data_IF_029077749170
#
_entry.id   IF_029077749170
#
_cell.length_a   1.000
_cell.length_b   1.000
_cell.length_c   1.000
_cell.angle_alpha   90.00
_cell.angle_beta   90.00
_cell.angle_gamma   90.00
#
_symmetry.space_group_name_H-M   'P 1'
#
loop_
_entity.id
_entity.type
_entity.pdbx_description
1 polymer ?
#
# COMPACT_ATOMS: atom_id res chain seq x y z
N UNK A 1 6.76 -23.08 -6.51
CA UNK A 1 6.17 -21.52 -7.25
C UNK A 1 7.48 -21.61 -7.71
N UNK A 2 7.79 -21.94 -9.32
CA UNK A 2 8.97 -21.36 -10.26
C UNK A 2 9.32 -19.67 -10.27
N UNK A 3 10.16 -19.55 -9.04
CA UNK A 3 10.44 -17.79 -8.96
C UNK A 3 11.18 -17.38 -9.77
N UNK A 4 10.08 -16.73 -10.66
CA UNK A 4 10.48 -15.93 -11.58
C UNK A 4 11.38 -14.76 -11.03
N UNK A 5 12.98 -14.81 -11.33
CA UNK A 5 13.92 -13.97 -11.03
C UNK A 5 13.39 -12.58 -11.16
N UNK A 6 12.88 -11.37 -10.28
CA UNK A 6 12.55 -10.18 -10.82
C UNK A 6 13.76 -9.31 -11.38
N UNK A 7 14.19 -9.07 -12.47
CA UNK A 7 15.32 -8.30 -13.39
C UNK A 7 15.38 -7.19 -12.42
N UNK A 8 16.27 -6.35 -13.22
CA UNK A 8 16.29 -4.68 -12.79
C UNK A 8 15.38 -4.25 -13.99
N UNK A 9 14.37 -3.09 -13.84
CA UNK A 9 13.64 -2.62 -14.85
C UNK A 9 12.72 -1.56 -14.14
N UNK A 10 11.71 -1.42 -15.17
CA UNK A 10 10.26 -0.84 -14.33
C UNK A 10 9.04 -1.55 -14.67
N UNK A 11 8.10 -1.93 -13.59
CA UNK A 11 7.35 -2.91 -13.50
C UNK A 11 5.70 -2.22 -13.14
N UNK A 12 5.14 -2.02 -14.25
CA UNK A 12 3.63 -1.31 -14.07
C UNK A 12 2.96 -2.83 -13.46
N UNK A 13 1.76 -2.22 -12.34
CA UNK A 13 1.16 -3.15 -11.97
C UNK A 13 1.43 -4.60 -11.20
N UNK A 14 2.49 -4.07 -10.48
CA UNK A 14 3.81 -5.09 -9.55
C UNK A 14 2.54 -5.36 -8.43
N UNK A 15 1.72 -6.65 -7.80
CA UNK A 15 1.48 -6.54 -6.27
C UNK A 15 2.19 -6.22 -5.46
N UNK A 16 2.28 -5.75 -4.33
CA UNK A 16 2.55 -4.90 -3.26
C UNK A 16 3.33 -6.24 -2.66
N UNK A 17 2.84 -7.27 -2.20
CA UNK A 17 3.82 -8.77 -1.57
C UNK A 17 4.75 -9.03 -2.60
N UNK A 18 4.28 -9.20 -4.04
CA UNK A 18 5.30 -9.44 -4.85
C UNK A 18 6.54 -8.42 -4.74
N UNK A 19 6.69 -6.88 -4.81
CA UNK A 19 7.49 -5.92 -4.57
C UNK A 19 8.20 -6.08 -2.87
N UNK A 20 7.39 -6.52 -2.24
CA UNK A 20 8.25 -6.78 -0.95
C UNK A 20 8.82 -7.93 -0.71
N UNK A 21 8.69 -8.67 -1.50
CA UNK A 21 9.42 -10.03 -1.94
C UNK A 21 11.05 -9.63 -2.20
N UNK A 22 10.98 -9.13 -3.07
CA UNK A 22 12.07 -8.48 -3.86
C UNK A 22 13.45 -8.34 -2.73
N UNK A 23 14.39 -9.51 -2.92
CA UNK A 23 15.89 -8.86 -2.35
C UNK A 23 16.67 -7.66 -2.65
N UNK A 24 16.14 -6.33 -2.44
CA UNK A 24 16.95 -5.28 -2.66
C UNK A 24 16.49 -4.13 -1.88
N UNK A 25 17.26 -3.34 -1.71
CA UNK A 25 17.75 -2.68 -0.83
C UNK A 25 16.21 -1.23 -0.95
N UNK A 26 15.63 -0.91 0.02
CA UNK A 26 14.86 0.21 -0.18
C UNK A 26 14.58 1.64 0.97
N UNK A 27 14.03 2.31 0.13
CA UNK A 27 14.31 3.67 1.06
C UNK A 27 13.79 3.52 2.76
N UNK A 28 12.73 2.81 3.10
CA UNK A 28 12.34 2.59 4.64
C UNK A 28 13.46 1.90 5.32
N UNK A 29 14.17 0.84 4.56
CA UNK A 29 15.58 0.17 5.36
C UNK A 29 16.40 1.09 5.31
N UNK A 30 16.46 1.87 4.44
CA UNK A 30 17.79 2.77 4.42
C UNK A 30 17.34 3.93 5.82
N UNK A 31 16.36 4.76 5.78
CA UNK A 31 16.00 5.44 6.82
C UNK A 31 16.79 5.49 8.35
N UNK A 32 16.23 3.95 8.47
CA UNK A 32 16.69 2.92 9.85
C UNK A 32 18.20 2.81 9.41
N UNK A 33 18.81 2.19 8.37
CA UNK A 33 20.25 2.22 8.62
C UNK A 33 21.40 3.96 8.70
N UNK A 34 20.04 4.89 8.48
CA UNK A 34 20.89 6.30 8.77
C UNK A 34 21.27 6.77 10.32
N UNK A 35 19.92 5.96 11.02
CA UNK A 35 20.44 5.71 12.71
C UNK A 35 21.53 4.82 12.78
N UNK A 36 21.77 3.88 12.34
CA UNK A 36 22.67 2.56 11.90
C UNK A 36 22.35 1.27 11.57
N UNK A 37 23.10 0.61 11.16
CA UNK A 37 23.53 -0.89 10.81
C UNK A 37 22.58 -1.59 11.79
N UNK A 38 22.58 -1.73 13.05
CA UNK A 38 21.83 -2.49 14.12
C UNK A 38 20.32 -1.86 13.58
N UNK A 39 19.82 -0.91 13.90
CA UNK A 39 18.72 -0.31 13.50
C UNK A 39 18.36 -0.52 12.28
N UNK A 40 18.76 -0.82 11.09
CA UNK A 40 18.00 -1.59 9.94
C UNK A 40 18.03 -3.20 9.99
N UNK A 41 19.08 -3.58 10.84
CA UNK A 41 18.89 -5.28 10.60
C UNK A 41 18.06 -5.41 11.54
N UNK A 42 17.59 -4.61 12.69
CA UNK A 42 16.54 -5.04 13.57
C UNK A 42 15.03 -5.20 12.81
N UNK A 43 14.92 -3.76 12.24
CA UNK A 43 13.88 -4.52 11.36
C UNK A 43 13.26 -4.96 10.05
N UNK A 44 14.61 -5.26 9.22
CA UNK A 44 14.67 -6.11 8.91
C UNK A 44 14.52 -7.89 9.31
N UNK A 45 14.90 -8.45 10.73
CA UNK A 45 14.95 -9.24 11.23
C UNK A 45 13.06 -9.26 11.95
N UNK A 46 13.20 -8.42 12.44
CA UNK A 46 11.46 -7.96 13.50
C UNK A 46 10.90 -6.78 12.79
N UNK A 47 10.44 -7.19 11.55
CA UNK A 47 9.77 -5.84 11.38
C UNK A 47 8.34 -5.52 11.94
N UNK A 48 8.28 -4.45 12.30
CA UNK A 48 6.86 -3.90 13.57
C UNK A 48 5.60 -4.05 12.87
N UNK A 49 4.88 -4.35 13.63
CA UNK A 49 3.23 -4.26 12.80
C UNK A 49 3.03 -2.89 12.57
N UNK A 50 2.31 -2.91 11.52
CA UNK A 50 1.67 -1.52 11.15
C UNK A 50 1.00 -0.85 12.07
N UNK A 51 0.67 0.35 12.35
CA UNK A 51 -0.35 0.77 13.56
C UNK A 51 -2.02 1.20 12.57
N UNK A 52 -2.65 1.50 13.28
CA UNK A 52 -3.76 1.52 12.60
C UNK A 52 -4.07 2.33 11.57
N UNK A 53 -3.40 3.60 12.34
CA UNK A 53 -2.89 5.11 11.53
C UNK A 53 -2.10 4.53 10.14
N UNK A 54 -1.10 3.92 10.32
CA UNK A 54 -0.57 3.86 8.55
C UNK A 54 -1.31 2.44 8.18
N UNK A 55 -2.06 1.95 8.39
CA UNK A 55 -3.54 1.07 7.50
C UNK A 55 -4.02 2.05 7.15
N UNK A 56 -5.08 2.70 7.66
CA UNK A 56 -5.80 3.57 7.26
C UNK A 56 -5.09 4.53 5.94
N UNK A 57 -3.89 5.08 6.64
CA UNK A 57 -3.11 5.32 5.31
C UNK A 57 -2.92 4.70 3.90
N UNK A 58 -2.70 3.39 4.49
CA UNK A 58 -2.43 2.46 2.93
C UNK A 58 -4.56 2.38 2.55
N UNK A 59 -4.92 2.05 3.21
CA UNK A 59 -6.70 2.07 2.57
C UNK A 59 -6.94 3.68 1.87
N UNK A 60 -6.73 4.97 2.24
CA UNK A 60 -6.42 5.78 1.88
C UNK A 60 -5.84 6.25 0.13
N UNK A 61 -4.88 5.53 0.17
CA UNK A 61 -3.56 5.43 -0.31
C UNK A 61 -3.94 4.69 -1.88
N UNK A 62 -4.71 3.44 -1.55
CA UNK A 62 -5.33 2.66 -2.70
C UNK A 62 -6.57 3.21 -3.34
N UNK A 63 -7.39 4.02 -2.22
CA UNK A 63 -8.90 4.65 -2.83
C UNK A 63 -8.19 5.84 -4.24
N UNK A 64 -7.21 6.63 -3.81
CA UNK A 64 -6.50 7.99 -4.39
C UNK A 64 -5.57 7.03 -6.07
N UNK A 65 -4.73 6.23 -5.59
CA UNK A 65 -3.73 6.00 -6.60
C UNK A 65 -4.23 4.33 -7.34
N UNK A 66 -5.07 3.50 -6.66
CA UNK A 66 -5.90 2.58 -7.33
C UNK A 66 -7.51 1.99 -7.54
N UNK A 67 -7.86 3.04 -7.65
CA UNK A 67 -9.80 3.24 -7.40
C UNK A 67 -10.40 2.45 -8.22
N UNK A 68 -9.92 1.57 -9.12
CA UNK A 68 -10.50 0.15 -9.39
C UNK A 68 -10.50 -0.69 -8.30
N UNK A 69 -9.41 -0.80 -8.09
CA UNK A 69 -8.84 -1.73 -7.03
C UNK A 69 -9.65 -1.93 -5.37
N UNK A 70 -9.64 -0.89 -5.68
CA UNK A 70 -9.98 0.09 -4.05
C UNK A 70 -12.01 -0.40 -4.21
N UNK A 71 -12.58 -0.49 -5.56
CA UNK A 71 -13.76 -0.58 -5.17
C UNK A 71 -14.33 -1.86 -5.34
N UNK A 72 -13.22 -3.18 -6.11
CA UNK A 72 -13.15 -4.46 -6.28
C UNK A 72 -12.77 -4.82 -4.83
N UNK A 73 -11.48 -4.65 -4.20
CA UNK A 73 -11.55 -4.96 -3.11
C UNK A 73 -11.83 -5.01 -1.25
N UNK A 74 -12.13 -3.64 -1.51
CA UNK A 74 -12.92 -2.77 -0.24
C UNK A 74 -14.09 -2.85 -0.36
N UNK A 75 -14.91 -3.37 1.39
CA UNK A 75 -15.81 -3.73 1.69
C UNK A 75 -16.35 -2.31 2.78
N UNK A 76 -17.40 -1.97 3.35
CA UNK A 76 -17.86 -1.08 4.05
C UNK A 76 -18.69 -1.96 5.26
N UNK A 77 -18.54 -1.69 6.02
CA UNK A 77 -19.44 -2.54 7.13
C UNK A 77 -19.81 -1.75 8.27
N UNK A 78 -21.12 -1.63 8.91
CA UNK A 78 -21.19 -1.01 10.17
C UNK A 78 -20.43 -1.27 11.36
N UNK A 79 -20.39 -0.12 12.21
CA UNK A 79 -19.50 0.28 13.09
C UNK A 79 -20.01 -0.87 14.25
N UNK A 80 -19.08 -1.94 14.85
CA UNK A 80 -19.61 -3.03 15.96
C UNK A 80 -19.41 -2.56 17.16
N UNK A 81 -19.68 -3.23 18.16
CA UNK A 81 -18.95 -3.11 19.82
C UNK A 81 -18.75 -4.51 19.85
N UNK A 82 -17.04 -4.85 19.31
CA UNK A 82 -16.06 -5.70 19.55
C UNK A 82 -15.62 -6.05 21.38
N UNK A 83 -16.81 -5.51 22.03
CA UNK A 83 -16.62 -6.18 23.21
C UNK A 83 -17.78 -6.79 23.76
N UNK A 84 -18.92 -6.61 22.81
CA UNK A 84 -20.13 -7.70 23.11
C UNK A 84 -19.85 -8.73 22.48
N UNK A 85 -20.28 -10.21 23.02
CA UNK A 85 -20.43 -11.47 22.16
C UNK A 85 -21.08 -11.24 20.35
N UNK A 86 -22.23 -10.27 21.15
CA UNK A 86 -23.22 -9.82 19.55
C UNK A 86 -22.59 -9.33 18.42
N UNK A 87 -21.43 -7.89 18.94
CA UNK A 87 -20.31 -7.33 18.02
C UNK A 87 -19.72 -8.40 17.77
N UNK A 88 -19.02 -9.48 18.31
CA UNK A 88 -18.00 -10.10 17.69
C UNK A 88 -18.41 -11.46 17.17
N UNK A 89 -19.77 -11.75 17.20
CA UNK A 89 -20.03 -12.65 15.93
C UNK A 89 -20.64 -12.20 14.87
N UNK A 90 -21.22 -10.94 15.05
CA UNK A 90 -21.19 -9.99 13.67
C UNK A 90 -20.34 -9.48 12.83
N UNK A 91 -19.08 -9.87 13.63
CA UNK A 91 -17.59 -9.45 12.83
C UNK A 91 -17.17 -10.31 12.19
N UNK A 92 -16.99 -11.33 13.00
CA UNK A 92 -16.92 -13.01 12.76
C UNK A 92 -17.84 -13.61 11.32
N UNK A 93 -18.87 -12.65 11.34
CA UNK A 93 -19.96 -13.07 9.80
C UNK A 93 -19.56 -12.12 8.63
N UNK A 94 -19.31 -10.92 8.82
CA UNK A 94 -18.59 -10.09 8.10
C UNK A 94 -17.43 -10.87 7.41
N UNK A 95 -16.35 -11.04 8.56
CA UNK A 95 -14.76 -11.62 7.95
C UNK A 95 -15.19 -13.10 7.02
N UNK A 96 -15.97 -13.61 7.37
CA UNK A 96 -16.34 -14.82 6.39
C UNK A 96 -17.08 -14.67 5.39
N UNK A 97 -17.74 -13.84 5.61
CA UNK A 97 -19.01 -13.27 4.21
C UNK A 97 -18.00 -12.64 3.23
N UNK A 98 -17.02 -12.22 3.35
CA UNK A 98 -16.42 -11.06 2.66
C UNK A 98 -14.57 -11.27 2.72
N UNK A 99 -14.24 -12.93 2.77
CA UNK A 99 -13.43 -13.05 2.79
C UNK A 99 -12.37 -13.47 1.97
N UNK A 100 -10.84 -12.57 2.09
CA UNK A 100 -10.22 -11.98 0.64
C UNK A 100 -10.15 -10.52 0.71
N UNK A 101 -11.20 -9.78 1.25
CA UNK A 101 -11.59 -8.41 1.21
C UNK A 101 -10.79 -7.65 2.44
N UNK A 102 -10.48 -6.31 2.01
CA UNK A 102 -10.32 -5.40 2.81
C UNK A 102 -11.55 -4.35 3.38
N UNK A 103 -11.85 -5.26 5.34
CA UNK A 103 -12.96 -4.67 5.70
C UNK A 103 -12.80 -3.40 6.32
N UNK A 104 -13.65 -2.28 5.71
CA UNK A 104 -13.35 -1.08 6.87
C UNK A 104 -14.75 -0.98 7.45
N UNK A 105 -14.57 -0.16 8.80
CA UNK A 105 -16.15 0.78 9.34
C UNK A 105 -16.20 1.64 8.42
N UNK A 106 -17.46 1.82 8.26
CA UNK A 106 -18.36 2.21 7.85
C UNK A 106 -17.59 4.16 7.21
N UNK A 107 -17.69 4.63 8.66
CA UNK A 107 -16.42 6.18 8.88
C UNK A 107 -15.44 6.12 8.34
N UNK A 108 -14.80 5.26 7.97
CA UNK A 108 -13.08 4.83 7.63
C UNK A 108 -13.15 4.89 5.94
N UNK A 109 -14.83 3.63 5.41
CA UNK A 109 -14.28 3.71 4.32
C UNK A 109 -15.35 5.23 3.46
N UNK A 110 -15.79 5.75 4.00
CA UNK A 110 -16.43 7.07 3.78
C UNK A 110 -15.08 8.17 3.63
N UNK A 111 -14.23 8.08 4.92
CA UNK A 111 -13.44 9.03 4.72
C UNK A 111 -12.37 8.56 3.36
N UNK A 112 -12.31 7.46 3.26
CA UNK A 112 -11.42 7.78 2.07
C UNK A 112 -12.30 8.21 0.40
N UNK A 113 -13.08 7.36 0.72
CA UNK A 113 -14.05 8.08 -0.96
C UNK A 113 -13.85 9.46 -1.04
N UNK A 114 -13.99 9.88 0.57
CA UNK A 114 -14.36 11.48 0.42
C UNK A 114 -12.86 12.29 0.18
N UNK A 115 -11.92 11.33 0.77
CA UNK A 115 -10.62 12.25 0.26
C UNK A 115 -10.42 11.70 -1.26
N UNK A 116 -10.48 10.81 -1.86
CA UNK A 116 -10.73 10.56 -3.18
C UNK A 116 -11.41 11.43 -4.10
N UNK A 117 -12.65 11.97 -3.41
CA UNK A 117 -13.52 12.72 -4.37
C UNK A 117 -12.79 14.61 -4.00
N UNK A 118 -12.03 14.85 -3.10
CA UNK A 118 -11.43 15.61 -2.86
C UNK A 118 -9.90 15.71 -4.03
N UNK A 119 -9.52 14.62 -4.08
CA UNK A 119 -8.56 15.06 -5.03
C UNK A 119 -9.06 15.10 -6.42
N UNK A 120 -9.66 14.57 -6.77
CA UNK A 120 -10.83 14.61 -7.94
C UNK A 120 -11.14 15.84 -8.52
N UNK A 121 -11.62 16.49 -7.20
CA UNK A 121 -12.49 17.70 -7.65
C UNK A 121 -11.44 18.71 -7.24
N UNK A 122 -10.19 18.82 -6.74
CA UNK A 122 -8.90 19.60 -7.04
C UNK A 122 -8.30 19.60 -8.60
N UNK A 123 -8.56 20.63 -9.29
CA UNK A 123 -7.61 21.03 -10.39
C UNK A 123 -6.16 20.57 -10.20
N UNK A 124 -5.72 21.37 -9.47
CA UNK A 124 -4.13 20.90 -9.50
C UNK A 124 -3.49 19.85 -9.32
N UNK A 125 -4.11 19.06 -8.40
CA UNK A 125 -4.11 17.77 -7.52
C UNK A 125 -4.44 16.68 -8.91
N UNK A 126 -5.58 16.68 -9.36
CA UNK A 126 -6.54 16.29 -10.41
C UNK A 126 -5.58 16.23 -11.79
N UNK A 127 -4.72 17.24 -12.51
CA UNK A 127 -3.90 17.30 -13.04
C UNK A 127 -3.12 16.51 -12.77
N UNK A 128 -2.27 16.22 -11.68
CA UNK A 128 -0.89 15.77 -11.71
C UNK A 128 -1.34 14.25 -11.42
N UNK A 129 -2.76 13.84 -10.53
CA UNK A 129 -2.43 12.41 -10.66
C UNK A 129 -3.39 11.22 -11.48
N UNK A 130 -4.08 12.60 -12.09
CA UNK A 130 -5.37 12.42 -13.34
C UNK A 130 -5.02 12.61 -14.62
N UNK A 131 -4.09 13.49 -14.91
CA UNK A 131 -3.49 14.30 -16.43
C UNK A 131 -2.25 13.38 -16.90
N UNK A 132 -2.36 13.39 -17.95
CA UNK A 132 -1.39 13.16 -18.65
C UNK A 132 -1.71 11.18 -18.73
N UNK A 133 -0.72 10.76 -19.99
CA UNK A 133 -0.37 9.13 -19.67
C UNK A 133 0.57 8.97 -18.24
N UNK A 134 0.82 7.85 -17.63
CA UNK A 134 1.18 7.63 -16.84
C UNK A 134 1.09 6.20 -16.01
N UNK A 135 1.70 5.74 -14.86
CA UNK A 135 1.30 5.01 -14.58
C UNK A 135 1.10 5.02 -12.58
N UNK A 136 0.42 4.35 -11.80
CA UNK A 136 0.82 4.51 -10.52
C UNK A 136 1.39 3.29 -9.71
N UNK A 137 1.57 3.41 -8.49
CA UNK A 137 2.04 2.15 -7.88
C UNK A 137 3.66 1.83 -8.74
N UNK A 138 4.24 2.32 -9.28
CA UNK A 138 5.12 2.22 -10.29
C UNK A 138 6.20 1.35 -9.30
N UNK A 139 6.40 -0.18 -9.49
CA UNK A 139 7.44 -0.69 -9.20
C UNK A 139 9.19 -0.30 -9.91
N UNK A 140 10.01 0.20 -9.68
CA UNK A 140 11.30 -0.06 -10.02
C UNK A 140 12.54 -0.70 -9.37
N UNK A 141 13.24 -1.70 -10.60
CA UNK A 141 14.50 -2.25 -9.34
C UNK A 141 15.59 -1.76 -10.56
N UNK A 142 16.61 -1.61 -9.70
CA UNK A 142 17.63 -1.03 -10.27
C UNK A 142 19.26 -1.77 -9.67
N UNK A 143 20.36 -1.48 -10.27
CA UNK A 143 21.50 -2.01 -9.44
C UNK A 143 22.35 0.05 -9.54
N UNK A 144 22.29 -0.12 -8.51
CA UNK A 144 22.97 1.39 -8.10
C UNK A 144 24.33 1.93 -8.88
N UNK A 145 24.85 2.55 -9.63
CA UNK A 145 26.60 2.43 -10.60
C UNK A 145 27.44 2.97 -9.40
N UNK A 146 26.78 3.45 -8.24
CA UNK A 146 27.83 4.32 -7.70
C UNK A 146 28.53 2.84 -6.47
N UNK A 147 27.41 2.67 -6.24
CA UNK A 147 27.75 1.57 -4.70
C UNK A 147 27.54 -0.10 -5.25
N UNK A 148 26.95 -0.09 -6.64
CA UNK A 148 27.03 -1.87 -7.07
C UNK A 148 25.62 -2.35 -6.16
N UNK A 149 25.19 -1.91 -5.10
CA UNK A 149 23.69 -2.44 -4.87
C UNK A 149 22.64 -2.42 -5.36
N UNK A 150 21.82 -3.43 -5.03
CA UNK A 150 20.49 -3.71 -5.69
C UNK A 150 19.24 -3.26 -4.81
N UNK A 151 18.52 -1.83 -5.80
CA UNK A 151 17.78 -1.21 -5.14
C UNK A 151 16.10 -1.02 -5.74
N UNK A 152 15.54 -1.07 -5.15
CA UNK A 152 13.94 -1.41 -4.94
C UNK A 152 13.32 0.04 -4.77
N UNK A 153 11.89 0.51 -5.66
CA UNK A 153 10.98 1.89 -5.06
C UNK A 153 9.88 1.76 -5.87
N UNK A 154 8.83 2.00 -5.08
CA UNK A 154 7.51 2.20 -5.79
C UNK A 154 7.41 3.26 -5.34
N UNK A 155 6.78 4.15 -6.94
CA UNK A 155 6.48 5.33 -7.04
C UNK A 155 5.30 5.43 -7.40
N UNK A 156 4.30 6.36 -6.56
CA UNK A 156 2.96 6.36 -6.01
C UNK A 156 2.19 7.10 -7.47
N UNK A 157 3.06 7.66 -8.33
CA UNK A 157 2.23 8.52 -9.45
C UNK A 157 4.14 8.46 -10.58
N UNK A 158 3.69 8.76 -11.96
CA UNK A 158 4.87 8.69 -12.64
C UNK A 158 4.17 8.70 -13.49
N UNK A 159 3.87 10.63 -13.79
CA UNK A 159 3.22 10.89 -15.30
C UNK A 159 4.48 10.84 -16.25
N UNK A 160 4.20 10.62 -17.59
CA UNK A 160 4.43 10.78 -18.92
C UNK A 160 4.16 11.85 -20.22
#
# INVERSE_FOLDING_TARGET
>A
MIGVEIKDGIYPNMPYDVYATIPAINYSILKFFGQSAAHARKQMLRPKKPTEAMEFGTDIHCAIFEPKRFDAEYVSVPKLDMRTKIGKEAWAKHEKENAGKNILFEADYKACLGMRKRVDEHEGIAALLRGGKGANELTIVWTDPETGERCKSRIDRLGT
#
